data_IF_545578099656
#
_entry.id   IF_545578099656
#
_cell.length_a   1.000
_cell.length_b   1.000
_cell.length_c   1.000
_cell.angle_alpha   90.00
_cell.angle_beta   90.00
_cell.angle_gamma   90.00
#
_symmetry.space_group_name_H-M   'P 1'
#
loop_
_entity.id
_entity.type
_entity.pdbx_description
1 polymer ?
#
# COMPACT_ATOMS: atom_id res chain seq x y z
N UNK A 1 10.76 13.63 -18.28
CA UNK A 1 9.22 13.69 -18.12
C UNK A 1 8.66 12.20 -16.70
N UNK A 2 8.26 12.37 -15.68
CA UNK A 2 7.87 11.80 -14.78
C UNK A 2 8.01 11.79 -12.95
N UNK A 3 9.52 12.46 -13.11
CA UNK A 3 10.05 12.53 -11.30
C UNK A 3 8.85 13.09 -10.40
N UNK A 4 7.92 13.89 -10.33
CA UNK A 4 7.04 15.06 -9.60
C UNK A 4 6.35 13.65 -9.44
N UNK A 5 5.74 12.84 -10.35
CA UNK A 5 4.39 12.06 -10.20
C UNK A 5 4.67 11.35 -9.09
N UNK A 6 6.17 10.66 -8.98
CA UNK A 6 6.34 9.78 -8.19
C UNK A 6 6.20 10.35 -6.43
N UNK A 7 6.91 11.21 -6.41
CA UNK A 7 6.50 11.97 -4.91
C UNK A 7 5.06 12.23 -4.61
N UNK A 8 4.27 12.39 -5.43
CA UNK A 8 2.85 12.16 -4.85
C UNK A 8 2.48 11.07 -5.22
N UNK A 9 2.92 10.37 -5.73
CA UNK A 9 1.90 8.60 -5.52
C UNK A 9 2.81 8.33 -3.66
N UNK A 10 3.79 8.60 -3.60
CA UNK A 10 4.29 8.19 -2.32
C UNK A 10 3.68 9.05 -1.09
N UNK A 11 3.46 10.40 -1.28
CA UNK A 11 2.84 10.71 -0.35
C UNK A 11 1.40 9.93 -0.52
N UNK A 12 0.29 10.08 -1.68
CA UNK A 12 -0.71 9.41 -1.42
C UNK A 12 -0.66 7.82 -0.76
N UNK A 13 -0.09 7.02 -0.58
CA UNK A 13 0.60 5.91 -0.07
C UNK A 13 0.50 5.85 1.03
N UNK A 14 1.35 7.01 1.74
CA UNK A 14 2.00 7.34 3.11
C UNK A 14 0.13 7.74 3.84
N UNK A 15 -0.44 8.71 3.04
CA UNK A 15 -2.04 9.39 3.62
C UNK A 15 -3.01 7.80 4.17
N UNK A 16 -2.92 6.87 2.78
CA UNK A 16 -3.49 5.83 2.98
C UNK A 16 -3.03 4.21 3.57
N UNK A 17 -1.88 4.60 4.17
CA UNK A 17 -1.13 3.60 4.25
C UNK A 17 -2.18 3.07 5.77
N UNK A 18 -2.87 3.14 6.55
CA UNK A 18 -3.88 2.78 7.75
C UNK A 18 -4.78 1.63 6.59
N UNK A 19 -5.56 2.07 5.97
CA UNK A 19 -6.36 1.58 5.13
C UNK A 19 -5.97 0.51 4.31
N UNK A 20 -4.68 1.01 3.63
CA UNK A 20 -3.97 -0.82 3.03
C UNK A 20 -3.85 -1.51 3.66
N UNK A 21 -3.27 -1.20 5.11
CA UNK A 21 -2.72 -2.32 6.35
C UNK A 21 -4.04 -3.20 6.99
N UNK A 22 -5.06 -2.44 6.75
CA UNK A 22 -6.45 -2.98 7.20
C UNK A 22 -6.75 -4.18 5.73
N UNK A 23 -6.94 -3.39 5.09
CA UNK A 23 -7.32 -4.00 3.73
C UNK A 23 -6.39 -5.17 3.26
N UNK A 24 -5.32 -5.40 3.61
CA UNK A 24 -4.35 -6.61 3.59
C UNK A 24 -4.36 -7.20 4.46
N UNK A 25 -4.70 -6.90 5.84
CA UNK A 25 -5.27 -7.93 6.94
C UNK A 25 -6.50 -8.57 6.87
N UNK A 26 -7.68 -7.83 6.58
CA UNK A 26 -8.95 -8.07 5.94
C UNK A 26 -9.12 -9.37 4.97
N UNK A 27 -8.04 -9.16 3.68
CA UNK A 27 -8.07 -10.19 2.72
C UNK A 27 -7.29 -11.58 2.93
N UNK A 28 -6.14 -11.27 4.20
CA UNK A 28 -5.80 -12.60 4.79
C UNK A 28 -6.83 -13.04 5.38
N UNK A 29 -7.46 -12.81 6.43
CA UNK A 29 -8.22 -13.13 7.28
C UNK A 29 -9.72 -13.85 6.03
N UNK A 30 -9.97 -13.00 5.71
CA UNK A 30 -11.27 -13.67 4.13
C UNK A 30 -10.92 -15.03 3.54
N UNK A 31 -9.63 -15.69 3.70
CA UNK A 31 -8.75 -16.55 2.69
C UNK A 31 -8.48 -17.46 3.71
N UNK A 32 -8.28 -17.33 4.86
CA UNK A 32 -8.58 -18.48 5.84
C UNK A 32 -10.13 -18.98 6.41
N UNK A 33 -10.58 -17.92 6.52
CA UNK A 33 -12.30 -18.70 6.33
C UNK A 33 -12.52 -19.04 5.18
N UNK A 34 -12.42 -18.66 3.61
CA UNK A 34 -12.82 -19.36 2.82
C UNK A 34 -11.77 -21.36 3.16
N UNK A 35 -10.59 -21.04 3.12
CA UNK A 35 -10.10 -22.52 3.50
C UNK A 35 -10.78 -23.07 4.53
N UNK A 36 -11.32 -22.49 5.72
CA UNK A 36 -11.63 -23.17 6.86
C UNK A 36 -12.67 -23.86 6.07
N UNK A 37 -13.87 -22.90 5.57
CA UNK A 37 -14.89 -23.19 4.81
C UNK A 37 -15.22 -24.65 3.75
N UNK A 38 -13.72 -24.37 3.05
CA UNK A 38 -13.50 -25.39 2.32
C UNK A 38 -13.48 -26.95 2.82
N UNK A 39 -12.69 -27.02 4.15
CA UNK A 39 -12.03 -28.09 4.85
C UNK A 39 -13.54 -28.74 5.35
N UNK A 40 -14.44 -27.58 5.92
CA UNK A 40 -15.19 -28.45 6.57
C UNK A 40 -16.56 -29.01 5.55
N UNK A 41 -16.31 -28.40 4.08
CA UNK A 41 -17.22 -29.02 3.09
C UNK A 41 -16.61 -30.35 2.89
N UNK A 42 -15.42 -30.70 2.79
CA UNK A 42 -14.90 -31.66 2.12
C UNK A 42 -14.75 -33.34 3.36
N UNK A 43 -15.74 -32.84 4.88
CA UNK A 43 -16.18 -33.66 5.69
C UNK A 43 -17.18 -34.64 4.89
N UNK A 44 -17.12 -35.74 5.09
CA UNK A 44 -18.06 -36.61 4.60
C UNK A 44 -19.36 -36.50 5.77
N UNK A 45 -20.48 -36.23 4.64
CA UNK A 45 -21.48 -35.53 5.13
C UNK A 45 -22.90 -37.45 5.59
N UNK A 46 -22.49 -37.07 6.92
CA UNK A 46 -23.30 -38.67 7.54
C UNK A 46 -24.11 -38.76 6.78
N UNK A 47 -24.49 -39.47 6.55
CA UNK A 47 -25.54 -39.49 5.56
C UNK A 47 -26.63 -39.78 6.84
N UNK A 48 -27.30 -38.51 6.89
CA UNK A 48 -28.96 -39.17 7.54
C UNK A 48 -30.05 -39.41 6.36
N UNK A 49 -30.12 -41.04 7.04
CA UNK A 49 -31.20 -41.06 6.29
C UNK A 49 -32.82 -41.36 6.84
N UNK A 50 -32.80 -40.17 6.04
CA UNK A 50 -34.13 -40.23 6.49
C UNK A 50 -35.24 -40.94 5.53
N UNK A 51 -35.42 -41.75 5.80
CA UNK A 51 -36.22 -42.86 4.89
C UNK A 51 -37.83 -42.17 4.89
N UNK A 52 -38.17 -40.97 3.61
CA UNK A 52 -39.11 -40.58 3.43
C UNK A 52 -39.35 -40.47 1.89
N UNK A 53 -40.21 -41.40 1.14
CA UNK A 53 -40.42 -41.39 -0.08
C UNK A 53 -41.45 -40.21 -0.54
N UNK A 54 -40.94 -39.83 -2.18
CA UNK A 54 -42.01 -39.20 -2.90
C UNK A 54 -41.62 -37.93 -3.08
N UNK A 55 -42.56 -37.51 -4.40
CA UNK A 55 -42.25 -36.00 -4.90
C UNK A 55 -41.77 -35.34 -5.67
N UNK A 56 -41.85 -35.96 -6.65
CA UNK A 56 -40.44 -34.43 -8.05
C UNK A 56 -41.07 -33.52 -7.38
N UNK A 57 -39.70 -32.46 -8.21
CA UNK A 57 -39.80 -31.08 -7.89
C UNK A 57 -38.57 -30.66 -8.57
N UNK A 58 -38.39 -30.31 -9.62
CA UNK A 58 -37.19 -29.28 -10.59
C UNK A 58 -37.06 -28.53 -9.77
N UNK A 59 -35.48 -28.46 -9.85
CA UNK A 59 -34.39 -27.55 -8.93
C UNK A 59 -33.31 -27.98 -7.62
N UNK A 60 -32.20 -28.61 -8.87
CA UNK A 60 -30.80 -28.75 -8.23
C UNK A 60 -30.80 -29.72 -7.27
N UNK A 61 -30.60 -31.21 -6.91
CA UNK A 61 -30.36 -31.82 -6.17
C UNK A 61 -29.57 -31.40 -5.31
N UNK A 62 -29.10 -32.13 -4.28
CA UNK A 62 -28.82 -31.22 -2.86
C UNK A 62 -27.28 -31.74 -3.10
N UNK A 63 -26.68 -32.42 -4.06
CA UNK A 63 -25.36 -32.93 -4.41
C UNK A 63 -24.82 -31.67 -5.32
N UNK A 64 -25.69 -31.25 -6.10
CA UNK A 64 -25.21 -30.17 -7.06
C UNK A 64 -25.43 -28.74 -6.17
N UNK A 65 -25.77 -28.40 -5.50
CA UNK A 65 -25.87 -27.19 -5.14
C UNK A 65 -24.76 -27.10 -3.54
N UNK A 66 -24.37 -28.51 -3.66
CA UNK A 66 -22.74 -28.61 -2.44
C UNK A 66 -21.92 -28.60 -4.07
N UNK A 67 -21.69 -28.81 -4.87
CA UNK A 67 -20.58 -28.22 -5.79
C UNK A 67 -20.52 -27.36 -6.29
N UNK A 68 -21.89 -26.45 -6.66
CA UNK A 68 -21.60 -25.01 -6.96
C UNK A 68 -21.18 -24.44 -5.66
N UNK A 69 -21.65 -24.39 -5.15
CA UNK A 69 -21.07 -24.06 -3.38
C UNK A 69 -19.69 -24.10 -3.37
N UNK A 70 -19.27 -25.00 -3.35
CA UNK A 70 -17.35 -25.16 -3.91
C UNK A 70 -16.80 -24.50 -4.39
N UNK A 71 -17.65 -24.53 -5.91
CA UNK A 71 -17.03 -23.99 -7.27
C UNK A 71 -16.91 -22.43 -6.97
N UNK A 72 -17.58 -22.02 -6.25
CA UNK A 72 -18.01 -20.54 -6.01
C UNK A 72 -16.90 -20.32 -4.54
N UNK A 73 -17.25 -20.74 -3.99
CA UNK A 73 -15.86 -20.89 -2.56
C UNK A 73 -14.92 -20.66 -3.04
N UNK A 74 -13.90 -21.71 -4.03
CA UNK A 74 -12.78 -21.95 -4.96
C UNK A 74 -12.57 -20.52 -5.53
N UNK A 75 -13.44 -19.97 -6.14
CA UNK A 75 -13.52 -18.70 -7.10
C UNK A 75 -13.32 -17.51 -6.21
N UNK A 76 -13.96 -17.40 -5.02
CA UNK A 76 -13.78 -16.42 -4.09
C UNK A 76 -12.38 -16.35 -3.64
N UNK A 77 -11.82 -17.39 -3.12
CA UNK A 77 -10.67 -17.94 -2.71
C UNK A 77 -9.57 -17.32 -3.89
N UNK A 78 -9.37 -17.78 -4.76
CA UNK A 78 -8.67 -17.61 -6.32
C UNK A 78 -8.65 -15.55 -5.98
N UNK A 79 -9.83 -15.06 -6.52
CA UNK A 79 -9.91 -13.84 -6.13
C UNK A 79 -9.38 -12.75 -5.04
N UNK A 80 -9.42 -13.48 -3.83
CA UNK A 80 -9.07 -12.91 -2.64
C UNK A 80 -7.20 -13.21 -3.02
N UNK A 81 -6.58 -14.28 -3.40
CA UNK A 81 -5.36 -14.18 -3.55
C UNK A 81 -4.66 -13.17 -4.76
N UNK A 82 -5.78 -12.91 -5.70
CA UNK A 82 -5.21 -12.04 -6.38
C UNK A 82 -5.01 -10.40 -6.01
N UNK A 83 -5.80 -10.18 -5.31
CA UNK A 83 -5.97 -9.02 -4.90
C UNK A 83 -5.09 -8.42 -3.88
N UNK A 84 -4.99 -9.63 -3.10
CA UNK A 84 -4.00 -9.80 -1.76
C UNK A 84 -2.22 -9.60 -2.84
N UNK A 85 -1.85 -10.61 -3.63
CA UNK A 85 -0.77 -10.33 -4.91
C UNK A 85 -0.65 -8.65 -5.23
N UNK A 86 -1.65 -8.36 -5.46
CA UNK A 86 -1.70 -6.87 -6.08
C UNK A 86 -0.65 -5.84 -4.78
N UNK A 87 -1.80 -5.46 -3.68
CA UNK A 87 -1.24 -4.93 -2.88
C UNK A 87 -0.52 -5.06 -1.63
N UNK A 88 -0.09 -6.33 -1.29
CA UNK A 88 0.69 -6.93 -0.26
C UNK A 88 2.24 -6.42 -0.68
N UNK A 89 2.69 -6.82 -1.79
CA UNK A 89 3.54 -6.31 -2.20
C UNK A 89 4.24 -4.53 -1.88
N UNK A 90 3.25 -3.72 -2.43
CA UNK A 90 3.23 -1.99 -2.34
C UNK A 90 3.45 -1.68 -0.71
N UNK A 91 2.38 -2.58 0.05
CA UNK A 91 2.51 -2.30 1.61
C UNK A 91 4.08 -2.90 2.12
N UNK A 92 4.48 -4.09 1.78
CA UNK A 92 5.63 -4.29 2.47
C UNK A 92 7.08 -3.76 1.82
N UNK A 93 6.85 -3.29 0.91
CA UNK A 93 8.10 -2.07 -0.19
C UNK A 93 7.69 -0.97 0.81
N UNK A 94 6.99 -0.09 0.71
CA UNK A 94 6.59 1.13 1.60
C UNK A 94 7.26 0.64 3.09
N UNK A 95 6.70 -0.39 3.50
CA UNK A 95 7.10 -0.58 5.63
C UNK A 95 8.60 -0.53 4.98
N UNK A 96 9.60 -1.70 4.50
CA UNK A 96 10.54 -1.69 4.45
C UNK A 96 10.87 -0.20 4.20
N UNK A 97 11.06 0.72 3.15
CA UNK A 97 11.43 1.73 3.18
C UNK A 97 11.41 2.70 4.43
N UNK A 98 10.10 2.42 4.93
CA UNK A 98 9.93 3.57 6.12
C UNK A 98 10.86 2.68 7.67
N UNK A 99 11.04 1.30 7.65
CA UNK A 99 12.29 0.98 8.32
C UNK A 99 13.48 1.29 7.96
N UNK A 100 13.97 1.00 7.05
CA UNK A 100 15.01 1.77 6.65
C UNK A 100 15.56 3.18 6.55
N UNK A 101 14.52 4.46 6.70
CA UNK A 101 14.43 5.57 7.37
C UNK A 101 14.30 5.72 9.09
N UNK A 102 13.65 5.12 9.63
CA UNK A 102 13.95 4.96 10.87
C UNK A 102 15.17 4.46 11.36
N UNK A 103 16.04 3.70 10.83
CA UNK A 103 16.66 3.16 11.36
C UNK A 103 18.25 4.46 10.72
N UNK A 104 18.21 5.08 9.58
CA UNK A 104 19.02 5.81 9.16
C UNK A 104 18.83 7.03 9.97
N UNK A 105 17.78 7.44 9.32
CA UNK A 105 17.26 9.09 10.09
C UNK A 105 16.10 9.22 10.53
N UNK A 106 16.29 8.49 12.02
CA UNK A 106 14.96 8.44 12.72
C UNK A 106 13.88 10.09 12.44
N UNK A 107 14.73 11.04 12.92
CA UNK A 107 13.68 12.24 12.51
C UNK A 107 13.10 12.54 11.61
N UNK A 108 13.67 12.21 10.13
CA UNK A 108 12.95 12.09 9.37
C UNK A 108 11.86 11.23 9.17
N UNK A 109 12.09 9.90 9.39
CA UNK A 109 10.73 8.59 10.03
C UNK A 109 9.53 9.66 11.06
N UNK A 110 10.19 10.27 11.63
CA UNK A 110 8.73 10.86 13.18
C UNK A 110 8.07 12.55 12.39
N UNK A 111 9.02 13.27 11.28
CA UNK A 111 8.03 13.81 10.93
C UNK A 111 7.27 13.44 9.66
N UNK A 112 8.35 12.30 9.08
CA UNK A 112 7.00 11.47 7.46
C UNK A 112 5.93 10.88 8.07
N UNK A 113 6.47 10.03 9.40
CA UNK A 113 4.86 9.51 10.14
C UNK A 113 4.15 10.47 10.78
N UNK A 114 4.50 11.19 11.37
CA UNK A 114 3.28 12.20 12.38
C UNK A 114 2.88 12.84 11.32
N UNK A 115 3.24 13.61 9.92
CA UNK A 115 2.93 14.55 9.07
C UNK A 115 1.66 13.84 8.05
N UNK A 116 2.31 12.26 7.91
CA UNK A 116 1.64 11.96 6.57
C UNK A 116 0.82 10.48 6.52
N UNK A 117 1.19 9.82 7.89
CA UNK A 117 0.33 8.81 8.66
C UNK A 117 -0.61 9.25 9.15
N UNK A 118 -0.17 9.97 10.30
CA UNK A 118 -0.99 10.06 11.67
C UNK A 118 -2.27 11.43 11.12
N UNK A 119 -1.48 12.12 9.99
CA UNK A 119 -2.07 13.24 9.48
C UNK A 119 -2.32 14.32 10.67
N UNK A 120 -1.25 14.95 11.71
CA UNK A 120 -1.27 15.57 12.30
C UNK A 120 -0.85 16.98 11.73
N UNK A 121 -1.17 17.85 12.58
CA UNK A 121 -0.33 19.57 12.10
C UNK A 121 1.02 19.76 11.99
N UNK A 122 1.47 20.78 12.11
CA UNK A 122 2.85 20.89 11.80
C UNK A 122 2.94 21.35 13.18
N UNK A 123 2.94 22.29 14.03
CA UNK A 123 2.49 22.30 15.23
C UNK A 123 3.08 21.00 16.03
N UNK A 124 1.94 20.07 16.20
CA UNK A 124 2.31 18.80 16.23
C UNK A 124 3.16 17.73 16.00
N UNK A 125 3.89 17.80 14.91
CA UNK A 125 4.64 17.42 13.72
C UNK A 125 5.90 17.71 14.80
N UNK A 126 6.26 19.14 14.77
CA UNK A 126 7.24 19.99 15.28
C UNK A 126 7.90 18.94 16.27
N UNK A 127 6.80 19.51 17.39
CA UNK A 127 6.37 19.14 18.96
C UNK A 127 7.21 17.44 19.08
N UNK A 128 6.38 16.60 18.08
CA UNK A 128 6.97 15.07 18.38
C UNK A 128 8.33 14.76 17.80
N UNK A 129 8.68 15.39 16.38
CA UNK A 129 10.15 15.38 15.98
C UNK A 129 11.22 16.05 16.78
N UNK A 130 10.54 16.81 17.82
CA UNK A 130 11.70 17.66 18.90
C UNK A 130 12.55 18.77 17.73
N UNK A 131 11.73 19.55 16.79
CA UNK A 131 12.37 20.10 15.68
C UNK A 131 11.65 21.70 15.80
N UNK A 132 12.09 22.25 14.79
CA UNK A 132 10.86 23.74 14.61
C UNK A 132 10.35 23.42 13.41
N UNK A 133 9.20 23.55 13.14
CA UNK A 133 7.80 23.89 12.37
C UNK A 133 8.81 23.76 10.79
N UNK A 134 9.48 25.01 10.85
CA UNK A 134 10.09 25.40 9.40
C UNK A 134 11.42 24.42 9.23
N UNK A 135 11.88 23.85 10.43
CA UNK A 135 12.72 22.65 9.70
C UNK A 135 11.81 21.29 9.23
N UNK A 136 10.63 20.99 10.04
CA UNK A 136 10.32 19.71 9.42
C UNK A 136 9.49 20.10 8.21
N UNK A 137 9.28 21.56 7.70
CA UNK A 137 8.51 21.53 6.59
C UNK A 137 9.66 21.39 5.47
N UNK A 138 10.76 21.66 5.54
CA UNK A 138 11.54 21.50 4.70
C UNK A 138 12.19 20.37 4.49
N UNK A 139 12.50 19.68 5.87
CA UNK A 139 12.79 18.54 5.70
C UNK A 139 11.90 17.14 5.43
N UNK A 140 10.80 17.08 5.63
CA UNK A 140 9.46 16.24 4.93
C UNK A 140 9.76 16.42 3.67
N UNK A 141 10.17 17.14 2.86
CA UNK A 141 10.08 17.68 1.29
C UNK A 141 11.59 16.79 1.04
N UNK A 142 12.56 16.40 2.12
CA UNK A 142 13.53 16.01 1.36
C UNK A 142 13.41 14.52 1.49
N UNK A 143 13.10 14.21 2.90
CA UNK A 143 12.84 12.71 3.52
C UNK A 143 11.69 11.65 2.48
N UNK A 144 10.52 12.68 1.88
CA UNK A 144 9.93 12.26 0.93
C UNK A 144 10.43 11.62 -0.81
N UNK A 145 11.35 12.84 -1.12
CA UNK A 145 12.51 12.64 -2.11
C UNK A 145 13.62 10.83 -1.94
N UNK A 146 13.82 11.03 -0.56
CA UNK A 146 14.98 10.07 -0.47
C UNK A 146 13.88 8.58 -0.31
N UNK A 147 12.38 8.55 0.28
CA UNK A 147 11.89 7.72 0.41
C UNK A 147 11.18 7.40 -1.26
N UNK A 148 11.22 8.22 -1.96
CA UNK A 148 10.81 7.65 -3.72
C UNK A 148 11.46 7.09 -4.30
N UNK A 149 13.19 7.96 -4.02
CA UNK A 149 14.21 6.95 -4.52
C UNK A 149 14.30 5.41 -4.06
N UNK A 150 14.12 5.09 -2.52
CA UNK A 150 14.05 3.83 -1.96
C UNK A 150 12.79 2.86 -2.55
N UNK A 151 11.41 3.71 -2.82
CA UNK A 151 10.33 2.96 -3.33
C UNK A 151 10.93 2.60 -4.77
N UNK A 152 11.56 3.26 -5.52
CA UNK A 152 10.89 3.45 -7.25
C UNK A 152 12.36 3.09 -7.64
N UNK A 153 13.87 3.42 -6.90
CA UNK A 153 15.07 3.73 -7.87
C UNK A 153 15.38 5.15 -7.85
N UNK A 154 16.79 4.86 -8.22
CA UNK A 154 17.08 6.42 -7.86
C UNK A 154 16.92 7.98 -9.17
N UNK A 155 16.20 7.11 -10.34
CA UNK A 155 16.21 7.67 -11.79
C UNK A 155 14.57 8.07 -11.19
N UNK A 156 13.62 7.53 -10.16
CA UNK A 156 12.62 7.99 -9.83
C UNK A 156 12.51 9.58 -8.74
N UNK A 157 14.00 9.99 -8.74
CA UNK A 157 14.05 11.36 -7.50
C UNK A 157 14.56 12.31 -8.55
N UNK A 158 13.55 13.40 -8.16
CA UNK A 158 13.26 14.51 -9.17
C UNK A 158 14.96 15.35 -8.69
N UNK A 159 15.46 14.94 -9.96
CA UNK A 159 16.79 15.95 -9.86
C UNK A 159 16.72 17.28 -10.88
N UNK A 160 17.10 18.60 -10.27
CA UNK A 160 16.99 19.25 -10.74
C UNK A 160 18.47 19.73 -11.31
N UNK A 161 17.80 19.55 -12.57
CA UNK A 161 18.66 19.40 -14.23
C UNK A 161 18.93 20.71 -14.52
N UNK A 162 18.96 21.97 -14.50
CA UNK A 162 19.82 22.93 -14.69
C UNK A 162 20.27 24.04 -13.84
N UNK A 163 21.33 23.91 -13.42
CA UNK A 163 21.85 25.59 -12.97
C UNK A 163 22.36 26.36 -14.42
N UNK A 164 21.55 27.17 -14.84
CA UNK A 164 22.45 27.74 -15.83
C UNK A 164 22.91 29.27 -14.97
N UNK A 165 24.08 29.19 -15.10
CA UNK A 165 25.05 30.46 -14.56
C UNK A 165 24.81 31.38 -15.78
N UNK A 166 24.19 32.48 -15.18
CA UNK A 166 24.19 33.68 -16.42
C UNK A 166 25.38 34.88 -16.19
N UNK A 167 26.84 33.83 -16.78
CA UNK A 167 27.87 35.01 -16.97
C UNK A 167 27.40 36.32 -16.93
N UNK A 168 27.67 36.96 -16.41
CA UNK A 168 27.02 38.42 -16.44
C UNK A 168 28.98 39.15 -16.88
N UNK A 169 29.37 38.51 -18.18
CA UNK A 169 30.48 39.24 -18.69
C UNK A 169 30.00 40.57 -18.89
N UNK A 170 30.48 41.86 -18.25
CA UNK A 170 30.13 42.87 -19.28
C UNK A 170 31.14 43.09 -20.29
N UNK A 171 30.77 43.12 -21.74
CA UNK A 171 31.61 43.73 -22.51
C UNK A 171 32.16 45.23 -22.30
N UNK A 172 32.75 45.19 -21.59
CA UNK A 172 33.74 46.09 -21.71
C UNK A 172 34.89 45.83 -22.84
N UNK A 173 35.58 47.13 -23.58
CA UNK A 173 36.39 46.49 -24.86
C UNK A 173 35.86 45.96 -26.04
N UNK A 174 35.27 46.65 -26.96
CA UNK A 174 36.38 47.88 -27.88
C UNK A 174 35.83 48.47 -28.58
N UNK A 175 36.36 49.60 -28.62
CA UNK A 175 36.79 50.84 -29.40
C UNK A 175 35.97 51.22 -31.19
N UNK A 176 35.62 52.53 -31.02
CA UNK A 176 35.30 53.19 -32.43
C UNK A 176 35.18 54.80 -31.50
#
# INVERSE_FOLDING_TARGET
MYHNDYTVLVKEYLTRYTEFKQYVANIEAEIEDYKEMLKLSAAPKVSDMSTAGGGGGSGDTSQERAYFRREDLEKRLEDSYHALLEMLPKVRKLERSLDAMKATNPVDYRIINARYIEGWSWEATASFAGASVTYCRNEARKALRRLTGAMFGEESIPMQTHLVFIDSNKNNENCG
#
